data_IF_589680586622
#
_entry.id   IF_589680586622
#
_cell.length_a   1.000
_cell.length_b   1.000
_cell.length_c   1.000
_cell.angle_alpha   90.00
_cell.angle_beta   90.00
_cell.angle_gamma   90.00
#
_symmetry.space_group_name_H-M   'P 1'
#
loop_
_entity.id
_entity.type
_entity.pdbx_description
1 polymer ?
#
# COMPACT_ATOMS: atom_id res chain seq x y z
N UNK A 1 -15.62 -12.26 -32.47
CA UNK A 1 -15.92 -13.15 -31.61
C UNK A 1 -15.45 -12.99 -29.61
N UNK A 2 -16.76 -12.93 -29.14
CA UNK A 2 -16.57 -12.85 -27.70
C UNK A 2 -15.28 -14.08 -27.11
N UNK A 3 -13.97 -13.77 -26.59
CA UNK A 3 -13.51 -14.41 -25.69
C UNK A 3 -14.21 -15.38 -24.55
N UNK A 4 -13.92 -16.42 -23.93
CA UNK A 4 -14.48 -17.10 -23.19
C UNK A 4 -13.87 -15.98 -21.74
N UNK A 5 -14.79 -15.86 -20.52
CA UNK A 5 -14.03 -14.85 -19.64
C UNK A 5 -14.67 -15.61 -18.67
N UNK A 6 -14.44 -15.59 -17.02
CA UNK A 6 -14.49 -15.99 -15.74
C UNK A 6 -13.72 -14.63 -14.99
N UNK A 7 -14.75 -13.60 -14.45
CA UNK A 7 -14.52 -12.41 -13.97
C UNK A 7 -14.46 -12.39 -12.71
N UNK A 8 -13.59 -12.98 -11.44
CA UNK A 8 -13.77 -12.29 -10.51
C UNK A 8 -13.08 -11.30 -9.91
N UNK A 9 -14.41 -10.68 -8.70
CA UNK A 9 -14.25 -9.36 -8.19
C UNK A 9 -13.86 -9.74 -6.83
N UNK A 10 -12.68 -9.39 -6.53
CA UNK A 10 -12.48 -9.28 -4.59
C UNK A 10 -12.83 -7.66 -4.12
N UNK A 11 -12.97 -7.75 -2.98
CA UNK A 11 -13.60 -7.01 -1.95
C UNK A 11 -11.89 -6.43 -1.14
N UNK A 12 -11.14 -7.43 -0.93
CA UNK A 12 -9.96 -6.98 -0.34
C UNK A 12 -8.82 -7.93 -0.70
N UNK A 13 -7.51 -7.36 -0.39
CA UNK A 13 -5.89 -8.06 -0.40
C UNK A 13 -6.50 -9.66 0.01
N UNK A 14 -7.15 -9.49 1.19
CA UNK A 14 -7.19 -11.23 1.69
C UNK A 14 -8.04 -12.20 0.84
N UNK A 15 -8.95 -11.65 -0.34
CA UNK A 15 -9.94 -12.81 -1.03
C UNK A 15 -9.01 -13.35 -1.86
N UNK A 16 -9.71 -14.67 -1.98
CA UNK A 16 -9.46 -15.67 -3.15
C UNK A 16 -9.08 -14.78 -4.55
N UNK A 17 -7.55 -15.30 -5.16
CA UNK A 17 -7.24 -15.00 -6.17
C UNK A 17 -6.78 -13.33 -6.27
N UNK A 18 -7.18 -12.13 -4.93
CA UNK A 18 -6.69 -11.12 -4.63
C UNK A 18 -5.20 -10.98 -5.35
N UNK A 19 -4.13 -12.13 -5.07
CA UNK A 19 -2.58 -11.43 -5.27
C UNK A 19 -2.33 -12.39 -6.49
N UNK A 20 -2.93 -13.29 -7.20
CA UNK A 20 -2.69 -14.04 -8.21
C UNK A 20 -2.51 -13.30 -9.45
N UNK A 21 -0.89 -13.94 -9.89
CA UNK A 21 0.04 -13.31 -11.08
C UNK A 21 0.35 -11.71 -10.39
N UNK A 22 0.42 -11.30 -9.26
CA UNK A 22 1.25 -10.57 -8.56
C UNK A 22 2.20 -10.62 -8.04
N UNK A 23 3.56 -10.38 -7.92
CA UNK A 23 5.11 -10.55 -7.74
C UNK A 23 5.06 -9.44 -6.69
N UNK A 24 5.52 -10.52 -4.90
CA UNK A 24 5.72 -9.25 -4.20
C UNK A 24 7.29 -8.35 -4.47
N UNK A 25 6.97 -7.33 -4.11
CA UNK A 25 7.61 -6.10 -4.43
C UNK A 25 9.19 -6.14 -3.81
N UNK A 26 10.50 -6.19 -4.58
CA UNK A 26 10.98 -5.91 -3.72
C UNK A 26 11.90 -5.20 -2.59
N UNK A 27 12.22 -5.44 -1.93
CA UNK A 27 12.64 -4.22 -0.69
C UNK A 27 14.03 -5.02 0.32
N UNK A 28 15.10 -4.07 0.34
CA UNK A 28 16.27 -3.98 1.02
C UNK A 28 16.64 -3.53 2.12
N UNK A 29 15.85 -2.51 3.09
CA UNK A 29 16.06 -2.14 4.27
C UNK A 29 16.06 -2.67 5.52
N UNK A 30 16.97 -2.80 6.74
CA UNK A 30 17.24 -3.89 7.50
C UNK A 30 15.69 -3.47 8.75
N UNK A 31 14.90 -2.32 8.41
CA UNK A 31 14.05 -2.41 9.49
C UNK A 31 12.50 -2.05 8.98
N UNK A 32 12.67 -2.90 7.63
CA UNK A 32 11.04 -3.16 6.56
C UNK A 32 10.93 -4.34 7.03
N UNK A 33 9.23 -4.55 7.49
CA UNK A 33 8.81 -5.69 7.00
C UNK A 33 7.73 -5.80 6.08
N UNK A 34 7.63 -7.45 5.47
CA UNK A 34 6.21 -7.21 4.93
C UNK A 34 4.84 -6.43 5.22
N UNK A 35 4.33 -5.93 4.63
CA UNK A 35 2.73 -5.16 5.00
C UNK A 35 2.14 -6.48 5.32
N UNK A 36 1.77 -6.77 6.49
CA UNK A 36 0.52 -7.63 6.81
C UNK A 36 -0.96 -7.90 6.42
N UNK A 37 -1.03 -6.59 5.51
CA UNK A 37 -2.73 -6.40 4.99
C UNK A 37 -2.61 -7.08 3.11
N UNK A 38 -1.04 -7.07 2.55
CA UNK A 38 -0.98 -7.34 1.17
C UNK A 38 0.08 -8.30 0.81
N UNK A 39 0.77 -8.69 2.19
CA UNK A 39 1.41 -9.60 2.32
C UNK A 39 3.06 -9.36 1.19
N UNK A 40 3.46 -8.26 1.25
CA UNK A 40 4.65 -7.61 0.07
C UNK A 40 4.06 -7.35 -1.03
N UNK A 41 2.98 -7.62 -1.52
CA UNK A 41 2.71 -7.28 -2.76
C UNK A 41 2.53 -6.03 -3.20
N UNK A 42 2.05 -4.87 -2.21
CA UNK A 42 1.58 -3.55 -2.62
C UNK A 42 0.38 -2.98 -3.26
N UNK A 43 0.15 -3.97 -4.11
CA UNK A 43 -1.42 -3.92 -4.73
C UNK A 43 -2.31 -5.27 -4.75
N UNK A 44 -3.34 -5.49 -5.43
CA UNK A 44 -4.21 -6.79 -5.02
C UNK A 44 -5.12 -6.34 -6.36
N UNK A 45 -5.89 -7.54 -7.05
CA UNK A 45 -6.76 -7.41 -8.09
C UNK A 45 -7.56 -6.96 -7.38
N UNK A 46 -8.67 -6.12 -7.73
CA UNK A 46 -9.90 -5.98 -7.93
C UNK A 46 -10.50 -6.43 -8.49
N UNK A 47 -10.61 -6.68 -9.73
CA UNK A 47 -10.72 -7.60 -10.51
C UNK A 47 -9.95 -8.44 -11.50
N UNK A 48 -10.21 -9.60 -11.59
CA UNK A 48 -9.43 -10.76 -12.16
C UNK A 48 -9.97 -11.71 -13.51
N UNK A 49 -10.11 -12.16 -14.38
CA UNK A 49 -10.49 -12.93 -15.63
C UNK A 49 -9.50 -14.34 -15.19
N UNK A 50 -9.97 -14.80 -15.08
CA UNK A 50 -9.24 -15.95 -14.45
C UNK A 50 -8.80 -17.20 -15.58
N UNK A 51 -9.61 -16.96 -16.82
CA UNK A 51 -9.38 -17.71 -18.03
C UNK A 51 -8.22 -16.58 -19.03
N UNK A 52 -7.82 -14.82 -18.93
CA UNK A 52 -7.49 -14.68 -19.83
C UNK A 52 -5.94 -13.64 -18.69
N UNK A 53 -5.97 -13.88 -17.57
CA UNK A 53 -5.10 -13.19 -16.28
C UNK A 53 -5.09 -11.98 -16.13
N UNK A 54 -6.05 -11.46 -17.41
CA UNK A 54 -6.05 -9.94 -17.07
C UNK A 54 -6.50 -9.34 -15.52
N UNK A 55 -6.35 -8.47 -15.28
CA UNK A 55 -6.73 -7.95 -14.07
C UNK A 55 -6.81 -6.38 -13.90
N UNK A 56 -7.73 -5.62 -13.12
CA UNK A 56 -7.54 -4.49 -12.40
C UNK A 56 -6.95 -4.73 -11.36
N UNK A 57 -6.05 -3.73 -11.10
CA UNK A 57 -5.30 -3.78 -9.84
C UNK A 57 -5.64 -2.07 -8.80
N UNK A 58 -5.38 -2.18 -7.80
CA UNK A 58 -5.66 -1.31 -6.97
C UNK A 58 -4.43 -1.40 -5.85
N UNK A 59 -3.81 0.31 -5.17
CA UNK A 59 -2.69 -0.07 -4.28
C UNK A 59 -3.70 -0.39 -3.07
N UNK A 60 -2.60 -1.42 -2.18
CA UNK A 60 -2.90 -1.84 -0.81
C UNK A 60 -3.07 -0.27 0.07
N UNK A 61 -3.95 -0.23 0.59
CA UNK A 61 -4.69 0.72 1.34
C UNK A 61 -3.80 1.27 2.43
N UNK A 62 -2.95 -0.20 3.33
CA UNK A 62 -2.43 0.37 4.77
C UNK A 62 -1.00 0.56 4.22
N UNK A 63 -0.35 0.09 2.86
CA UNK A 63 1.01 0.50 2.89
C UNK A 63 1.16 1.67 1.46
N UNK A 64 0.17 2.13 0.84
CA UNK A 64 -0.30 2.65 -0.67
C UNK A 64 0.45 1.95 -1.04
N UNK A 65 0.74 1.18 -1.42
CA UNK A 65 1.21 0.71 -3.04
C UNK A 65 3.01 0.08 -2.91
N UNK A 66 3.39 0.29 -1.88
CA UNK A 66 4.62 0.05 -1.18
C UNK A 66 4.79 -1.53 -1.13
N UNK A 67 3.97 -1.91 -0.78
CA UNK A 67 4.23 -3.11 -0.10
C UNK A 67 5.22 -4.08 0.75
N UNK A 68 5.59 -2.68 1.88
CA UNK A 68 6.36 -2.72 3.23
C UNK A 68 5.94 -1.74 3.92
N UNK A 69 6.26 -1.84 5.20
CA UNK A 69 6.28 -1.12 6.43
C UNK A 69 7.43 -1.21 6.83
N UNK A 70 7.49 0.18 7.41
CA UNK A 70 8.63 0.32 8.69
C UNK A 70 8.39 0.13 9.71
N UNK A 71 9.07 -0.72 10.38
CA UNK A 71 9.02 -1.14 11.87
C UNK A 71 9.65 -0.67 12.77
N UNK A 72 10.91 0.71 12.67
CA UNK A 72 11.17 1.36 13.22
C UNK A 72 10.47 2.17 14.33
N UNK A 73 11.03 2.34 15.38
CA UNK A 73 10.47 3.48 15.93
C UNK A 73 11.13 4.62 15.79
N UNK A 74 11.57 4.71 14.53
CA UNK A 74 12.02 5.95 14.05
C UNK A 74 11.25 6.77 13.75
N UNK A 75 11.38 8.18 14.15
CA UNK A 75 10.52 9.25 14.00
C UNK A 75 10.79 9.68 12.57
N UNK A 76 9.29 10.34 11.76
CA UNK A 76 9.38 10.40 9.84
C UNK A 76 8.64 12.02 10.11
N UNK A 77 9.20 12.13 8.98
CA UNK A 77 8.73 13.27 8.70
C UNK A 77 7.32 13.25 8.24
N UNK A 78 6.51 14.29 8.74
CA UNK A 78 4.76 14.58 9.01
C UNK A 78 4.85 16.11 8.35
N UNK A 79 4.29 16.28 7.39
CA UNK A 79 3.92 17.73 6.91
C UNK A 79 2.65 18.20 7.31
N UNK A 80 3.37 19.59 8.26
CA UNK A 80 2.58 20.16 9.20
C UNK A 80 2.19 21.66 8.99
N UNK A 81 1.33 22.64 9.15
CA UNK A 81 1.03 24.00 9.34
C UNK A 81 1.16 24.40 10.56
N UNK A 82 1.77 25.25 11.11
CA UNK A 82 2.15 26.15 12.22
C UNK A 82 2.06 27.70 11.84
N UNK A 83 1.69 28.59 13.00
CA UNK A 83 1.48 29.57 12.98
C UNK A 83 3.29 30.05 13.36
N UNK A 84 3.62 31.29 12.85
CA UNK A 84 4.73 31.83 13.08
C UNK A 84 4.88 33.11 13.73
N UNK A 85 5.83 33.62 14.39
CA UNK A 85 6.00 34.31 15.27
C UNK A 85 4.95 35.58 15.21
N UNK A 86 4.70 35.81 13.89
CA UNK A 86 3.92 36.79 13.65
C UNK A 86 2.33 36.40 13.31
N UNK A 87 1.66 34.95 13.59
CA UNK A 87 0.44 34.94 13.22
C UNK A 87 0.01 34.59 12.05
N UNK A 88 1.13 34.22 11.43
CA UNK A 88 1.04 33.72 10.24
C UNK A 88 1.43 32.40 9.67
N UNK A 89 0.63 31.58 8.81
CA UNK A 89 0.69 29.88 8.67
C UNK A 89 1.39 29.88 7.99
N UNK A 90 2.54 28.98 8.09
CA UNK A 90 3.91 27.84 7.92
C UNK A 90 3.93 26.78 7.65
N UNK A 91 4.46 26.09 6.80
CA UNK A 91 4.35 25.03 6.30
C UNK A 91 5.71 24.52 7.42
N UNK A 92 5.78 23.60 8.24
CA UNK A 92 6.83 22.93 8.90
C UNK A 92 7.01 21.54 8.87
N UNK A 93 8.34 20.43 9.13
CA UNK A 93 8.07 18.94 8.96
C UNK A 93 8.23 18.36 10.78
N UNK A 94 7.08 18.38 11.08
CA UNK A 94 7.52 17.50 12.71
C UNK A 94 8.16 16.15 12.37
N UNK A 95 8.53 15.64 13.31
CA UNK A 95 9.25 13.99 13.18
C UNK A 95 8.21 13.53 14.41
N UNK A 96 6.76 12.80 13.62
CA UNK A 96 6.11 11.67 14.45
C UNK A 96 6.47 10.07 14.32
N UNK A 97 5.78 9.52 14.70
CA UNK A 97 6.19 7.78 15.13
C UNK A 97 5.27 7.65 13.95
N UNK A 98 6.06 6.53 13.20
CA UNK A 98 5.54 6.10 11.70
C UNK A 98 4.40 5.63 12.32
N UNK A 99 2.86 5.98 11.26
CA UNK A 99 1.93 5.13 11.25
C UNK A 99 1.64 3.82 11.03
N UNK A 100 3.50 2.95 10.86
CA UNK A 100 3.34 1.74 10.19
C UNK A 100 3.15 0.94 11.77
N UNK A 101 3.38 1.45 12.97
CA UNK A 101 3.95 0.90 14.16
C UNK A 101 2.13 0.60 14.68
N UNK A 102 2.00 -1.24 14.21
CA UNK A 102 0.77 -1.76 15.26
C UNK A 102 0.97 -1.90 16.45
#
# INVERSE_FOLDING_TARGET
MSHPSNIVHCTGPADPHALDGISPRHRTGDLDQRCPVCSGHGQWNSQIDLISHRSIRVPCPKCDGRGWIETGADMVPSHDITLSPTGQPMWTVRLDPSDDIE
#
